data_IF_727110488695
#
_entry.id   IF_727110488695
#
_cell.length_a   1.000
_cell.length_b   1.000
_cell.length_c   1.000
_cell.angle_alpha   90.00
_cell.angle_beta   90.00
_cell.angle_gamma   90.00
#
_symmetry.space_group_name_H-M   'P 1'
#
loop_
_entity.id
_entity.type
_entity.pdbx_description
1 polymer ?
#
# COMPACT_ATOMS: atom_id res chain seq x y z
N UNK A 1 -10.00 -3.46 -6.41
CA UNK A 1 -9.34 -3.49 -4.67
C UNK A 1 -7.77 -2.79 -4.95
N UNK A 2 -7.29 -3.14 -6.12
CA UNK A 2 -6.00 -2.57 -6.44
C UNK A 2 -6.03 -1.12 -6.36
N UNK A 3 -6.83 -0.47 -7.50
CA UNK A 3 -7.04 0.99 -7.11
C UNK A 3 -6.84 1.62 -5.79
N UNK A 4 -7.97 0.81 -5.06
CA UNK A 4 -8.14 1.29 -4.12
C UNK A 4 -7.15 1.63 -3.01
N UNK A 5 -6.25 0.36 -3.24
CA UNK A 5 -4.50 0.44 -2.38
C UNK A 5 -3.63 1.57 -3.03
N UNK A 6 -4.09 2.02 -4.47
CA UNK A 6 -2.93 2.71 -4.78
C UNK A 6 -3.51 4.30 -4.23
N UNK A 7 -4.96 5.05 -4.33
CA UNK A 7 -5.37 5.54 -3.72
C UNK A 7 -4.79 5.63 -2.46
N UNK A 8 -5.47 4.90 -1.11
CA UNK A 8 -4.85 4.29 -0.22
C UNK A 8 -3.60 5.44 0.25
N UNK A 9 -2.19 4.65 -0.90
CA UNK A 9 -0.85 4.77 -0.76
C UNK A 9 -0.60 6.21 -1.58
N UNK A 10 -1.40 6.20 -2.13
CA UNK A 10 -1.29 8.24 -2.68
C UNK A 10 -1.56 8.99 -1.59
N UNK A 11 -2.99 8.90 -0.59
CA UNK A 11 -3.44 9.95 0.61
C UNK A 11 -1.72 9.84 1.46
N UNK A 12 -1.21 8.82 1.54
CA UNK A 12 -0.41 8.36 2.53
C UNK A 12 1.33 9.37 2.46
N UNK A 13 1.14 8.86 1.13
CA UNK A 13 2.65 9.11 0.25
C UNK A 13 2.83 10.99 0.39
N UNK A 14 1.39 11.00 -0.05
CA UNK A 14 1.09 12.50 -1.01
C UNK A 14 2.28 12.80 -2.02
N UNK A 15 2.08 11.61 -2.70
CA UNK A 15 2.20 11.07 -4.26
C UNK A 15 1.96 10.21 -4.75
N UNK A 16 1.87 10.10 -6.04
CA UNK A 16 1.54 8.62 -6.62
C UNK A 16 2.59 7.74 -6.70
N UNK A 17 1.29 6.55 -6.17
CA UNK A 17 2.56 5.11 -5.74
C UNK A 17 3.53 4.86 -7.01
N UNK A 18 2.86 4.75 -8.06
CA UNK A 18 3.36 3.76 -9.25
C UNK A 18 3.15 5.24 -10.62
N UNK A 19 4.60 5.53 -10.34
CA UNK A 19 5.01 6.71 -11.80
C UNK A 19 5.18 6.27 -12.83
N UNK A 20 4.46 5.57 -14.06
CA UNK A 20 4.63 4.85 -15.25
C UNK A 20 3.91 6.07 -16.18
N UNK A 21 4.49 6.06 -16.73
CA UNK A 21 4.66 7.14 -18.20
C UNK A 21 3.85 6.07 -19.21
N UNK A 22 3.96 4.94 -19.46
CA UNK A 22 3.79 3.96 -20.53
C UNK A 22 3.77 2.42 -19.42
N UNK A 23 3.20 1.34 -20.17
CA UNK A 23 2.59 0.13 -19.85
C UNK A 23 4.05 -0.59 -18.87
N UNK A 24 5.11 -0.57 -19.65
CA UNK A 24 6.48 -0.99 -19.14
C UNK A 24 7.06 -0.07 -18.29
N UNK A 25 7.03 1.03 -18.28
CA UNK A 25 7.17 2.04 -16.82
C UNK A 25 5.99 1.13 -15.93
N UNK A 26 5.28 1.23 -16.18
CA UNK A 26 3.80 1.00 -15.20
C UNK A 26 5.07 -0.54 -14.28
N UNK A 27 4.25 -1.54 -15.30
CA UNK A 27 4.70 -2.52 -14.61
C UNK A 27 6.01 -2.41 -13.84
N UNK A 28 7.55 -1.86 -14.52
CA UNK A 28 8.15 -2.00 -13.36
C UNK A 28 8.48 -1.09 -12.63
N UNK A 29 7.31 -0.01 -12.31
CA UNK A 29 7.17 0.87 -11.34
C UNK A 29 6.50 0.16 -9.92
N UNK A 30 5.81 -0.94 -10.43
CA UNK A 30 5.09 -1.87 -9.88
C UNK A 30 6.01 -2.60 -9.03
N UNK A 31 6.90 -2.92 -9.71
CA UNK A 31 8.21 -4.16 -9.22
C UNK A 31 9.09 -3.43 -8.29
N UNK A 32 9.78 -2.12 -8.85
CA UNK A 32 10.62 -1.21 -8.06
C UNK A 32 9.69 -1.08 -6.54
N UNK A 33 8.52 -0.46 -6.83
CA UNK A 33 8.03 -0.86 -5.44
C UNK A 33 7.32 -1.63 -4.35
N UNK A 34 6.74 -2.68 -4.85
CA UNK A 34 6.24 -3.70 -4.47
C UNK A 34 7.16 -4.81 -4.44
N UNK A 35 8.09 -5.10 -4.99
CA UNK A 35 9.05 -6.13 -4.97
C UNK A 35 8.75 -7.55 -5.59
N UNK A 36 9.29 -8.82 -5.38
CA UNK A 36 9.02 -9.88 -6.32
C UNK A 36 7.91 -10.81 -5.53
N UNK A 37 6.98 -10.20 -4.00
CA UNK A 37 6.30 -10.97 -3.43
C UNK A 37 7.44 -11.73 -2.57
N UNK A 38 8.38 -12.21 -2.14
CA UNK A 38 8.72 -12.81 -0.93
C UNK A 38 8.79 -12.23 0.07
N UNK A 39 8.58 -12.82 0.96
CA UNK A 39 7.99 -12.59 2.63
C UNK A 39 8.79 -11.86 2.82
N UNK A 40 10.31 -11.84 2.62
CA UNK A 40 11.07 -10.92 3.30
C UNK A 40 11.33 -9.13 2.54
N UNK A 41 10.32 -9.17 1.35
CA UNK A 41 10.79 -8.23 0.60
C UNK A 41 10.00 -7.31 1.19
N UNK A 42 10.47 -6.06 2.23
CA UNK A 42 9.55 -4.87 2.69
C UNK A 42 9.73 -3.81 1.62
N UNK A 43 10.21 -3.53 0.42
CA UNK A 43 10.03 -2.23 -0.18
C UNK A 43 9.11 -0.99 -0.09
N UNK A 44 7.81 -1.63 -0.15
CA UNK A 44 6.89 -1.17 0.28
C UNK A 44 6.75 -0.17 1.19
N UNK A 45 7.04 -1.24 2.68
CA UNK A 45 7.25 -0.39 3.74
C UNK A 45 8.43 0.56 3.66
N UNK A 46 9.78 0.35 3.08
CA UNK A 46 10.77 1.36 3.45
C UNK A 46 10.89 2.38 2.91
N UNK A 47 9.45 2.94 1.28
CA UNK A 47 9.55 3.83 1.20
C UNK A 47 8.43 4.62 1.98
N UNK A 48 7.38 4.32 2.65
CA UNK A 48 6.63 4.77 3.86
C UNK A 48 7.57 4.93 4.96
N UNK A 49 8.66 4.26 5.26
CA UNK A 49 9.50 4.92 6.63
C UNK A 49 9.93 5.95 6.32
N UNK A 50 10.53 6.16 4.58
CA UNK A 50 11.21 7.21 4.35
C UNK A 50 10.34 8.24 4.06
N UNK A 51 9.17 8.31 3.51
CA UNK A 51 8.65 9.23 3.42
C UNK A 51 8.05 9.58 5.12
N UNK A 52 7.97 9.58 6.12
CA UNK A 52 7.35 9.67 7.23
C UNK A 52 8.41 10.26 7.88
N UNK A 53 9.54 10.10 7.52
CA UNK A 53 10.42 9.86 9.00
C UNK A 53 11.30 11.46 8.32
N UNK A 54 10.70 12.24 7.02
CA UNK A 54 10.69 13.32 6.95
C UNK A 54 9.54 14.42 7.05
N UNK A 55 8.20 13.73 7.01
CA UNK A 55 7.11 14.79 7.03
C UNK A 55 6.99 14.55 8.47
N UNK A 56 6.33 15.13 9.57
CA UNK A 56 5.72 14.84 10.90
C UNK A 56 4.91 14.03 10.59
N UNK A 57 4.46 13.38 9.77
CA UNK A 57 3.27 12.42 9.33
C UNK A 57 2.97 11.37 10.56
N UNK A 58 1.45 10.92 10.82
CA UNK A 58 1.06 9.61 11.98
C UNK A 58 1.99 9.03 11.42
N UNK A 59 2.60 8.03 12.21
CA UNK A 59 3.86 6.60 11.97
C UNK A 59 2.42 6.29 11.55
N UNK A 60 3.28 4.83 10.29
CA UNK A 60 2.41 4.07 9.53
C UNK A 60 2.35 2.90 10.49
N UNK A 61 1.06 2.84 11.39
CA UNK A 61 0.38 1.90 12.30
C UNK A 61 0.77 0.44 11.45
N UNK A 62 0.82 -0.35 12.22
CA UNK A 62 0.96 -1.81 11.54
C UNK A 62 -0.28 -2.28 10.90
N UNK A 63 -1.22 -1.85 11.47
CA UNK A 63 -2.64 -2.04 10.84
C UNK A 63 -3.24 -1.65 9.26
N UNK A 64 -2.54 -0.62 9.48
CA UNK A 64 -2.63 0.54 8.46
C UNK A 64 -1.62 -0.44 7.27
N UNK A 65 -0.82 -0.73 7.42
CA UNK A 65 0.32 -1.01 6.73
C UNK A 65 -0.25 -2.74 5.85
N UNK A 66 -0.83 -3.64 6.73
CA UNK A 66 -1.02 -4.70 6.68
C UNK A 66 -2.78 -4.69 5.51
N UNK A 67 -3.50 -3.90 6.21
CA UNK A 67 -4.91 -3.51 5.15
C UNK A 67 -4.02 -2.75 3.79
N UNK A 68 -2.57 -2.02 3.43
CA UNK A 68 -2.01 -1.79 2.62
C UNK A 68 -1.64 -3.08 1.53
N UNK A 69 -1.09 -3.87 2.13
CA UNK A 69 -0.91 -4.96 1.82
C UNK A 69 -1.42 -5.89 0.93
N UNK A 70 -2.44 -6.23 1.84
CA UNK A 70 -3.78 -6.97 1.84
C UNK A 70 -4.76 -6.40 0.36
N UNK A 71 -4.56 -4.83 0.27
CA UNK A 71 -5.24 -4.47 -1.09
C UNK A 71 -4.66 -4.70 -2.43
N UNK A 72 -2.63 -4.33 -2.47
CA UNK A 72 -1.84 -3.98 -3.01
C UNK A 72 -1.22 -5.58 -3.37
N UNK A 73 -1.97 -6.48 -3.20
CA UNK A 73 -1.75 -8.04 -3.41
C UNK A 73 -2.23 -8.43 -4.95
N UNK A 74 -1.14 -9.14 -5.19
CA UNK A 74 -0.33 -9.24 -6.75
C UNK A 74 -1.65 -10.37 -7.05
N UNK A 75 -1.97 -11.56 -6.52
CA UNK A 75 -2.40 -12.41 -6.73
C UNK A 75 -4.09 -11.85 -6.46
N UNK A 76 -4.85 -11.93 -7.76
CA UNK A 76 -6.67 -11.60 -7.33
C UNK A 76 -7.46 -12.11 -6.37
N UNK A 77 -7.29 -13.56 -6.24
CA UNK A 77 -7.77 -14.59 -5.82
C UNK A 77 -7.26 -14.25 -4.38
N UNK A 78 -6.27 -13.62 -3.81
CA UNK A 78 -5.77 -13.60 -2.81
C UNK A 78 -6.12 -11.92 -1.87
N UNK A 79 -6.14 -11.31 -2.93
CA UNK A 79 -6.55 -9.99 -3.04
C UNK A 79 -7.63 -9.97 -1.82
N UNK A 80 -7.82 -8.56 -1.16
CA UNK A 80 -8.97 -8.80 -0.27
C UNK A 80 -10.26 -7.90 -0.68
N UNK A 81 -11.12 -8.35 -0.53
CA UNK A 81 -12.61 -7.74 -0.99
C UNK A 81 -13.08 -6.63 -0.26
N UNK A 82 -13.74 -5.82 -0.84
CA UNK A 82 -14.42 -4.38 -0.43
C UNK A 82 -14.76 -4.76 1.15
N UNK A 83 -16.24 -6.06 1.22
CA UNK A 83 -16.35 -6.21 2.06
C UNK A 83 -14.91 -6.46 3.64
N UNK A 84 -14.81 -7.19 3.31
CA UNK A 84 -13.21 -7.98 4.09
C UNK A 84 -12.72 -6.34 4.35
N UNK A 85 -12.02 -5.88 3.71
CA UNK A 85 -11.19 -4.48 3.73
C UNK A 85 -12.11 -3.15 4.52
N UNK A 86 -13.88 -3.44 4.26
CA UNK A 86 -14.44 -2.30 5.41
C UNK A 86 -14.33 -2.91 6.67
N UNK A 87 -14.33 -4.33 6.98
CA UNK A 87 -14.25 -4.73 7.89
C UNK A 87 -13.44 -5.33 8.84
N UNK A 88 -12.12 -5.05 8.47
CA UNK A 88 -10.76 -4.51 8.74
C UNK A 88 -10.25 -4.03 10.09
N UNK A 89 -9.55 -4.38 10.84
CA UNK A 89 -9.09 -3.64 12.41
C UNK A 89 -8.54 -2.35 11.93
N UNK A 90 -7.95 -1.83 11.01
CA UNK A 90 -7.42 -0.47 10.54
C UNK A 90 -9.11 0.74 10.97
N UNK A 91 -9.87 0.16 10.19
CA UNK A 91 -11.18 0.93 10.22
C UNK A 91 -11.57 0.97 12.03
N UNK A 92 -11.67 -0.54 12.74
CA UNK A 92 -12.20 -0.41 13.94
C UNK A 92 -11.30 0.69 14.80
N UNK A 93 -10.28 1.15 14.88
CA UNK A 93 -9.71 2.01 15.51
C UNK A 93 -10.21 3.23 16.08
N UNK A 94 -11.18 3.79 14.80
CA UNK A 94 -11.65 5.02 14.72
C UNK A 94 -12.67 4.87 15.00
N UNK A 95 -14.01 3.64 15.43
CA UNK A 95 -15.24 3.67 16.19
C UNK A 95 -14.87 4.60 17.55
N UNK A 96 -14.94 4.91 17.78
CA UNK A 96 -15.20 6.03 19.23
C UNK A 96 -16.35 5.24 19.77
#
# INVERSE_FOLDING_TARGET
>A
MWSVGCIMAELLLKEVLFKGRCDLEQIAQIYIVLGNNEPDDNRLMQKFLAATSSTGAPSVTELRFDLLKKLLEYDPEKRITAEAALNHGWFKEFDL
#
